data_IF_768076530786
#
_entry.id   IF_768076530786
#
_cell.length_a   1.000
_cell.length_b   1.000
_cell.length_c   1.000
_cell.angle_alpha   90.00
_cell.angle_beta   90.00
_cell.angle_gamma   90.00
#
_symmetry.space_group_name_H-M   'P 1'
#
loop_
_entity.id
_entity.type
_entity.pdbx_description
1 polymer ?
#
# COMPACT_ATOMS: atom_id res chain seq x y z
N UNK A 1 -14.30 -27.73 13.73
CA UNK A 1 -14.37 -26.41 13.13
C UNK A 1 -13.37 -26.12 12.14
N UNK A 2 -12.82 -26.56 11.11
CA UNK A 2 -11.34 -26.29 10.59
C UNK A 2 -11.26 -24.77 10.62
N UNK A 3 -10.38 -24.13 11.23
CA UNK A 3 -10.23 -22.78 10.98
C UNK A 3 -9.68 -22.68 9.67
N UNK A 4 -10.33 -21.80 8.66
CA UNK A 4 -9.98 -21.92 7.24
C UNK A 4 -8.84 -20.72 7.82
N UNK A 5 -7.73 -20.71 7.07
CA UNK A 5 -6.92 -19.60 7.69
C UNK A 5 -6.41 -18.94 6.22
N UNK A 6 -5.89 -18.17 6.29
CA UNK A 6 -5.89 -16.76 4.59
C UNK A 6 -3.90 -17.05 5.16
N UNK A 7 -3.88 -16.73 3.95
CA UNK A 7 -2.37 -16.53 3.24
C UNK A 7 -2.35 -14.87 2.39
N UNK A 8 -1.38 -14.05 3.17
CA UNK A 8 -1.12 -12.90 2.56
C UNK A 8 0.01 -12.63 1.93
N UNK A 9 0.17 -12.11 0.56
CA UNK A 9 1.22 -11.65 0.04
C UNK A 9 1.61 -10.13 -0.13
N UNK A 10 2.40 -9.73 0.14
CA UNK A 10 2.57 -7.91 0.67
C UNK A 10 3.47 -7.74 -0.88
N UNK A 11 3.09 -7.37 -1.97
CA UNK A 11 3.77 -6.89 -3.22
C UNK A 11 4.23 -5.44 -2.73
N UNK A 12 5.38 -4.79 -3.51
CA UNK A 12 6.06 -3.75 -3.81
C UNK A 12 6.11 -3.86 -5.23
N UNK A 13 6.34 -2.72 -5.84
CA UNK A 13 6.29 -2.38 -7.71
C UNK A 13 7.55 -3.40 -7.67
N UNK A 14 8.59 -3.40 -7.36
CA UNK A 14 9.76 -3.86 -7.29
C UNK A 14 10.14 -5.81 -6.71
N UNK A 15 9.14 -6.12 -5.69
CA UNK A 15 9.28 -6.70 -5.17
C UNK A 15 7.98 -7.69 -4.76
N UNK A 16 8.84 -8.91 -4.05
CA UNK A 16 7.81 -9.78 -3.15
C UNK A 16 8.02 -8.90 -1.36
N UNK A 17 7.41 -8.59 -1.18
CA UNK A 17 7.60 -7.98 0.21
C UNK A 17 7.58 -8.67 1.60
N UNK A 18 6.34 -9.33 1.33
CA UNK A 18 6.55 -10.56 2.59
C UNK A 18 5.31 -11.87 1.99
N UNK A 19 5.48 -13.15 2.51
CA UNK A 19 3.97 -13.84 2.21
C UNK A 19 4.03 -14.70 3.37
N UNK A 20 3.17 -14.38 3.99
CA UNK A 20 2.54 -14.71 5.59
C UNK A 20 1.58 -15.88 5.17
N UNK A 21 1.94 -17.09 5.82
CA UNK A 21 0.72 -18.02 5.75
C UNK A 21 0.02 -18.20 7.09
N UNK A 22 -0.95 -18.94 7.54
CA UNK A 22 -2.14 -19.42 8.61
C UNK A 22 -2.10 -18.20 9.48
N UNK A 23 -2.52 -16.77 8.75
CA UNK A 23 -3.14 -15.68 9.23
C UNK A 23 -4.98 -16.15 10.12
N UNK A 24 -4.99 -15.20 10.62
CA UNK A 24 -6.42 -15.37 11.59
C UNK A 24 -7.38 -14.41 10.61
N UNK A 25 -6.71 -13.08 11.70
CA UNK A 25 -7.61 -11.98 10.91
C UNK A 25 -6.43 -10.94 9.99
N UNK A 26 -7.05 -9.93 9.75
CA UNK A 26 -6.29 -8.44 8.85
C UNK A 26 -7.10 -7.56 9.22
N UNK A 27 -6.40 -6.15 9.40
CA UNK A 27 -6.64 -4.85 9.73
C UNK A 27 -6.04 -3.87 8.82
N UNK A 28 -6.99 -3.31 7.74
CA UNK A 28 -6.48 -2.43 7.01
C UNK A 28 -6.88 -0.66 7.07
N UNK A 29 -6.70 0.15 6.90
CA UNK A 29 -6.77 1.44 6.82
C UNK A 29 -7.62 1.48 5.28
N UNK A 30 -8.58 2.81 4.90
CA UNK A 30 -8.58 3.04 4.11
C UNK A 30 -9.43 4.34 4.07
N UNK A 31 -9.81 4.87 3.04
CA UNK A 31 -10.67 6.24 2.88
C UNK A 31 -11.65 6.26 3.91
N UNK A 32 -12.37 5.38 3.81
CA UNK A 32 -13.82 4.77 5.10
C UNK A 32 -13.49 5.13 6.02
N UNK A 33 -11.94 4.65 6.86
CA UNK A 33 -11.71 3.73 7.73
C UNK A 33 -11.15 2.78 7.79
N UNK A 34 -11.22 2.18 8.96
CA UNK A 34 -10.85 1.19 9.09
C UNK A 34 -11.10 -0.29 8.96
N UNK A 35 -10.78 -1.39 7.79
CA UNK A 35 -11.48 -2.23 7.20
C UNK A 35 -10.93 -3.78 8.02
N UNK A 36 -11.67 -4.93 8.59
CA UNK A 36 -11.39 -5.87 9.01
C UNK A 36 -11.69 -6.87 8.14
N UNK A 37 -10.86 -8.16 7.99
CA UNK A 37 -11.13 -9.14 6.89
C UNK A 37 -10.85 -10.68 8.29
N UNK A 38 -12.10 -11.31 7.92
CA UNK A 38 -11.76 -12.96 8.40
C UNK A 38 -11.96 -13.80 7.47
N UNK A 39 -10.63 -15.06 7.50
CA UNK A 39 -10.92 -16.46 6.36
C UNK A 39 -12.07 -16.41 5.33
N UNK A 40 -13.22 -16.42 6.12
CA UNK A 40 -15.00 -16.55 5.22
C UNK A 40 -15.43 -15.82 4.51
N UNK A 41 -14.26 -14.44 5.02
CA UNK A 41 -14.99 -13.32 3.95
C UNK A 41 -15.40 -12.70 2.77
N UNK A 42 -16.58 -13.00 1.62
CA UNK A 42 -16.08 -12.80 0.74
C UNK A 42 -15.45 -12.20 0.03
N UNK A 43 -15.29 -12.46 -1.02
CA UNK A 43 -14.48 -11.84 -1.99
C UNK A 43 -14.46 -10.04 -2.19
N UNK A 44 -13.30 -9.49 -2.27
CA UNK A 44 -13.49 -7.77 -2.23
C UNK A 44 -12.15 -7.32 -2.36
N UNK A 45 -12.35 -6.02 -3.21
CA UNK A 45 -11.90 -4.73 -3.43
C UNK A 45 -11.46 -3.19 -2.07
N UNK A 46 -10.19 -3.40 -1.86
CA UNK A 46 -10.49 -1.82 -0.87
C UNK A 46 -9.16 -1.22 -1.50
N UNK A 47 -9.36 0.06 -1.39
CA UNK A 47 -8.18 1.10 -1.60
C UNK A 47 -7.66 1.72 -0.43
N UNK A 48 -6.56 1.48 -0.14
CA UNK A 48 -5.35 1.19 0.80
C UNK A 48 -5.25 2.71 1.24
N UNK A 49 -5.21 3.40 2.18
CA UNK A 49 -4.41 4.78 2.46
C UNK A 49 -3.05 4.79 2.93
N UNK A 50 -2.35 5.38 2.81
CA UNK A 50 -0.59 5.51 4.63
C UNK A 50 -1.05 5.34 5.43
N UNK A 51 -0.97 4.31 6.15
CA UNK A 51 -1.46 3.60 7.69
C UNK A 51 -0.57 2.54 8.09
N UNK A 52 -1.16 2.10 8.71
CA UNK A 52 -0.48 0.72 9.89
C UNK A 52 -1.70 -0.62 9.32
N UNK A 53 -0.89 -1.49 8.49
CA UNK A 53 -1.67 -3.12 8.08
C UNK A 53 -1.55 -3.61 9.58
N UNK A 54 -2.56 -4.01 10.15
CA UNK A 54 -2.08 -5.27 10.95
C UNK A 54 -2.67 -6.85 10.46
N UNK A 55 -1.75 -7.73 10.75
CA UNK A 55 -2.40 -8.82 10.21
C UNK A 55 -2.16 -10.06 11.89
N UNK A 56 -2.75 -11.03 12.04
CA UNK A 56 -2.30 -11.86 13.26
C UNK A 56 -2.13 -13.24 12.54
N UNK A 57 -0.96 -14.16 12.84
CA UNK A 57 -0.85 -15.17 12.35
C UNK A 57 -1.39 -16.18 14.22
N UNK A 58 -1.09 -17.66 13.34
CA UNK A 58 -1.38 -18.55 14.85
C UNK A 58 -0.24 -18.68 15.46
N UNK A 59 1.25 -18.46 14.89
CA UNK A 59 2.37 -19.16 15.53
C UNK A 59 3.13 -17.68 16.47
N UNK A 60 2.88 -16.08 15.61
CA UNK A 60 3.58 -15.17 16.38
C UNK A 60 2.60 -14.38 16.80
N UNK A 61 1.17 -14.15 16.73
CA UNK A 61 0.55 -13.46 17.13
C UNK A 61 0.27 -12.35 16.01
N UNK A 62 -0.19 -11.06 16.92
CA UNK A 62 -0.39 -9.87 15.95
C UNK A 62 0.99 -8.94 15.37
N UNK A 63 0.58 -8.48 14.08
CA UNK A 63 1.79 -8.43 13.73
C UNK A 63 1.63 -7.13 13.46
N UNK A 64 2.49 -5.52 12.48
CA UNK A 64 2.07 -4.57 12.31
C UNK A 64 3.38 -4.56 11.53
N UNK A 65 2.90 -3.72 10.51
CA UNK A 65 3.44 -3.01 8.48
C UNK A 65 2.46 -1.62 8.81
N UNK A 66 3.78 -0.67 8.76
CA UNK A 66 3.55 0.72 7.92
C UNK A 66 3.66 0.34 6.67
N UNK A 67 2.39 0.79 5.94
CA UNK A 67 2.02 0.51 4.43
C UNK A 67 1.67 2.22 3.87
N UNK A 68 2.07 2.16 2.36
CA UNK A 68 1.66 3.54 2.14
C UNK A 68 0.61 3.05 1.06
N UNK A 69 0.03 3.88 0.49
CA UNK A 69 -1.37 4.11 -0.71
C UNK A 69 -1.29 2.66 -1.29
N UNK A 70 -2.50 2.43 -1.66
CA UNK A 70 -2.13 0.67 -2.55
C UNK A 70 -3.34 0.26 -2.76
N UNK A 71 -3.69 -1.10 -2.88
CA UNK A 71 -5.15 -2.02 -3.10
C UNK A 71 -4.62 -3.02 -2.34
N UNK A 72 -6.11 -3.40 -1.89
CA UNK A 72 -6.11 -4.80 -1.31
C UNK A 72 -6.75 -5.80 -2.17
N UNK A 73 -6.45 -6.99 -2.46
CA UNK A 73 -8.13 -7.59 -3.20
C UNK A 73 -8.12 -9.26 -2.13
N UNK A 74 -9.25 -9.40 -1.65
CA UNK A 74 -9.42 -10.65 -1.12
C UNK A 74 -9.98 -11.73 -2.53
N UNK A 75 -9.83 -12.67 -2.58
CA UNK A 75 -10.01 -14.12 -3.05
C UNK A 75 -10.08 -15.62 -2.35
N UNK A 76 -10.92 -15.95 -1.77
CA UNK A 76 -11.18 -16.99 -1.32
C UNK A 76 -9.70 -17.26 -0.31
N UNK A 77 -8.85 -18.18 -0.27
CA UNK A 77 -7.85 -18.12 1.36
C UNK A 77 -7.01 -16.86 0.82
N UNK A 78 -6.58 -16.49 -0.36
CA UNK A 78 -5.31 -15.60 -0.50
C UNK A 78 -6.21 -13.65 -0.48
N UNK A 79 -5.10 -13.08 0.74
CA UNK A 79 -5.53 -11.56 0.51
C UNK A 79 -3.83 -11.09 -0.45
N UNK A 80 -4.05 -10.32 -1.41
CA UNK A 80 -2.97 -9.58 -1.73
C UNK A 80 -3.34 -8.29 -1.69
N UNK A 81 -1.92 -7.74 -1.37
CA UNK A 81 -1.89 -6.59 -1.21
C UNK A 81 -0.89 -5.62 -1.68
N UNK A 82 -1.15 -4.92 -2.84
CA UNK A 82 -0.43 -4.09 -3.45
C UNK A 82 -0.02 -3.32 -2.99
N UNK A 83 1.10 -2.39 -2.43
CA UNK A 83 1.06 -0.85 -2.18
C UNK A 83 2.68 -0.37 -2.65
N UNK A 84 2.98 0.80 -2.86
CA UNK A 84 4.23 1.41 -3.33
C UNK A 84 5.27 1.26 -2.24
N UNK A 85 5.48 1.75 -1.07
CA UNK A 85 5.74 1.18 0.03
C UNK A 85 5.52 0.52 1.19
N UNK A 86 6.71 -0.68 2.16
CA UNK A 86 6.22 -1.37 2.95
C UNK A 86 7.00 -1.25 3.88
N UNK A 87 7.06 -1.29 5.33
CA UNK A 87 8.83 -1.05 6.28
C UNK A 87 7.51 -1.82 7.57
N UNK A 88 8.45 -3.13 7.65
CA UNK A 88 7.96 -4.29 8.83
C UNK A 88 9.30 -4.28 9.66
N UNK A 89 8.87 -4.96 11.19
CA UNK A 89 10.30 -5.49 11.87
C UNK A 89 10.40 -4.61 12.69
N UNK A 90 10.21 -2.97 12.67
CA UNK A 90 10.56 -1.90 13.79
C UNK A 90 9.08 -1.61 14.76
N UNK A 91 9.39 -1.48 16.03
CA UNK A 91 8.25 -1.42 17.02
C UNK A 91 7.14 0.20 16.10
N UNK A 92 6.19 -0.51 17.11
CA UNK A 92 4.80 -0.15 16.02
C UNK A 92 5.20 2.01 16.68
N UNK A 93 5.46 2.65 17.40
CA UNK A 93 6.34 3.62 17.52
C UNK A 93 6.71 4.00 16.38
N UNK A 94 7.89 3.38 16.22
CA UNK A 94 8.73 3.92 14.50
C UNK A 94 7.80 3.91 13.43
N UNK A 95 6.99 2.63 13.31
CA UNK A 95 6.42 2.06 12.35
C UNK A 95 5.81 3.21 12.13
N UNK A 96 5.44 4.28 12.69
CA UNK A 96 4.19 5.37 12.77
C UNK A 96 4.92 6.81 12.55
N UNK A 97 5.97 6.51 12.57
CA UNK A 97 6.72 8.00 12.41
C UNK A 97 7.05 7.84 10.94
N UNK A 98 7.27 6.73 10.62
CA UNK A 98 7.75 6.24 9.03
C UNK A 98 6.30 6.76 8.22
N UNK A 99 5.27 6.17 8.56
CA UNK A 99 4.04 6.42 7.69
C UNK A 99 4.15 8.24 7.40
N UNK A 100 4.19 9.00 8.81
CA UNK A 100 4.08 10.44 8.28
C UNK A 100 5.27 10.90 8.24
N UNK A 101 6.84 10.93 8.16
CA UNK A 101 7.28 11.10 7.91
C UNK A 101 8.22 10.60 5.94
N UNK A 102 7.93 9.17 6.33
CA UNK A 102 8.76 8.64 4.72
C UNK A 102 7.54 8.63 3.13
N UNK A 103 6.07 8.38 3.70
CA UNK A 103 4.99 8.11 2.98
C UNK A 103 4.39 9.79 2.59
N UNK A 104 4.31 10.31 3.13
CA UNK A 104 2.98 11.65 3.10
C UNK A 104 4.27 13.25 2.41
N UNK A 105 5.55 13.08 2.96
CA UNK A 105 6.82 13.95 2.39
C UNK A 105 7.20 13.26 1.30
N UNK A 106 7.10 12.14 0.98
CA UNK A 106 7.93 11.57 -0.42
C UNK A 106 6.39 11.72 -1.59
N UNK A 107 4.97 11.35 -0.84
CA UNK A 107 4.11 11.67 -2.16
C UNK A 107 4.30 13.58 -2.81
N UNK A 108 4.14 14.62 -1.71
CA UNK A 108 4.06 15.92 -1.94
C UNK A 108 5.28 16.51 -2.91
N UNK A 109 6.15 15.55 -2.61
CA UNK A 109 7.63 16.11 -3.45
C UNK A 109 7.24 15.38 -4.62
N UNK A 110 7.45 14.21 -4.93
CA UNK A 110 6.55 13.45 -6.11
C UNK A 110 5.83 13.93 -6.99
N UNK A 111 4.87 14.74 -6.24
CA UNK A 111 3.29 15.21 -7.14
C UNK A 111 4.05 16.73 -7.36
N UNK A 112 5.39 17.56 -6.56
CA UNK A 112 5.62 18.93 -6.93
C UNK A 112 6.41 18.47 -8.41
N UNK A 113 7.23 17.69 -8.48
CA UNK A 113 7.95 17.32 -9.76
C UNK A 113 7.79 16.65 -10.23
N UNK A 114 6.29 15.84 -10.45
CA UNK A 114 5.82 15.29 -11.67
C UNK A 114 4.92 16.61 -12.57
N UNK A 115 4.27 17.41 -11.60
CA UNK A 115 4.13 18.92 -12.05
C UNK A 115 4.83 19.62 -12.36
N UNK A 116 6.30 20.05 -12.14
CA UNK A 116 7.26 20.53 -12.63
C UNK A 116 7.64 20.01 -13.93
N UNK A 117 7.75 18.76 -14.12
CA UNK A 117 8.23 17.64 -15.64
C UNK A 117 7.14 18.17 -16.39
N UNK A 118 5.64 17.77 -16.22
CA UNK A 118 4.56 17.95 -17.05
C UNK A 118 4.58 19.91 -17.67
N UNK A 119 4.56 20.77 -17.09
CA UNK A 119 4.43 21.93 -17.17
C UNK A 119 5.90 22.15 -18.06
N UNK A 120 7.24 21.60 -17.92
CA UNK A 120 8.62 21.69 -18.95
C UNK A 120 7.79 20.79 -20.01
N UNK A 121 7.75 19.66 -20.11
CA UNK A 121 7.15 18.91 -21.74
C UNK A 121 6.34 19.53 -22.09
N UNK A 122 5.23 20.54 -21.70
CA UNK A 122 4.33 21.46 -22.28
C UNK A 122 4.78 22.42 -23.06
N UNK A 123 5.59 23.05 -22.51
CA UNK A 123 6.44 24.34 -22.65
C UNK A 123 6.99 23.86 -24.05
N UNK A 124 8.03 23.26 -23.86
CA UNK A 124 8.88 22.10 -24.96
C UNK A 124 8.30 22.55 -26.09
N UNK A 125 7.10 21.50 -25.95
CA UNK A 125 5.95 21.05 -27.16
C UNK A 125 5.78 22.62 -28.01
N UNK A 126 4.79 22.92 -26.97
CA UNK A 126 4.24 24.78 -27.53
C UNK A 126 5.59 25.51 -28.35
N UNK A 127 7.02 25.20 -27.71
CA UNK A 127 7.92 26.37 -28.22
C UNK A 127 8.39 25.25 -30.03
N UNK A 128 8.67 23.97 -30.12
CA UNK A 128 8.81 23.48 -31.00
C UNK A 128 7.71 23.94 -32.00
N UNK A 129 6.53 23.72 -31.74
CA UNK A 129 5.43 23.98 -32.66
C UNK A 129 5.41 25.72 -33.04
N UNK A 130 6.22 26.81 -32.41
CA UNK A 130 6.24 27.78 -32.42
C UNK A 130 7.23 28.13 -33.86
N UNK A 131 8.41 27.32 -33.64
CA UNK A 131 9.39 27.04 -34.59
C UNK A 131 9.32 26.97 -35.55
N UNK A 132 8.01 25.62 -35.77
CA UNK A 132 7.59 24.87 -37.27
C UNK A 132 6.95 25.47 -38.06
N UNK A 133 6.07 26.55 -37.19
CA UNK A 133 5.27 27.80 -38.51
C UNK A 133 5.92 28.80 -38.75
N UNK A 134 7.33 29.05 -38.61
CA UNK A 134 8.65 29.83 -39.86
C UNK A 134 9.27 29.51 -40.18
#
# INVERSE_FOLDING_TARGET
>A
MENELMTIKILLPFKIFDKVRNVKRVVAETGEGFFGLLPQRLDCVAALIPGIFIYETEAEGVRYLAIDEGILVKAGPEVLVSVRNAIGGADLGKLRESVEKDFMDLDENERKARSVMAKLESGFIYSLEKLSKE
#
